data_IF_053422792638
#
_entry.id   IF_053422792638
#
_cell.length_a   1.000
_cell.length_b   1.000
_cell.length_c   1.000
_cell.angle_alpha   90.00
_cell.angle_beta   90.00
_cell.angle_gamma   90.00
#
_symmetry.space_group_name_H-M   'P 1'
#
loop_
_entity.id
_entity.type
_entity.pdbx_description
1 polymer ?
#
# COMPACT_ATOMS: atom_id res chain seq x y z
N UNK A 1 22.29 18.79 5.38
CA UNK A 1 22.16 17.75 4.36
C UNK A 1 21.27 17.04 3.92
N UNK A 2 21.09 17.25 2.10
CA UNK A 2 19.88 17.39 1.40
C UNK A 2 19.35 16.53 1.70
N UNK A 3 18.22 16.21 1.94
CA UNK A 3 17.34 15.40 1.99
C UNK A 3 16.91 14.21 0.54
N UNK A 4 16.92 15.38 -0.20
CA UNK A 4 16.49 14.99 -1.72
C UNK A 4 17.72 14.06 -2.02
N UNK A 5 19.16 14.11 -1.35
CA UNK A 5 20.57 13.73 -2.05
C UNK A 5 20.15 12.44 -2.01
N UNK A 6 20.02 12.09 -0.10
CA UNK A 6 19.55 10.88 0.30
C UNK A 6 18.92 10.22 -0.17
N UNK A 7 17.41 10.42 -0.93
CA UNK A 7 15.98 9.51 -0.97
C UNK A 7 16.79 8.81 -2.50
N UNK A 8 17.61 10.11 -3.02
CA UNK A 8 17.94 9.11 -4.59
C UNK A 8 19.29 8.22 -4.22
N UNK A 9 20.20 8.35 -3.54
CA UNK A 9 20.93 7.54 -2.93
C UNK A 9 20.33 6.01 -2.45
N UNK A 10 19.28 6.29 -1.89
CA UNK A 10 18.94 4.99 -1.30
C UNK A 10 17.82 4.50 -2.60
N UNK A 11 17.00 4.78 -2.85
CA UNK A 11 16.74 4.37 -4.52
C UNK A 11 17.30 3.83 -5.74
N UNK A 12 18.84 4.59 -5.88
CA UNK A 12 20.02 3.80 -6.63
C UNK A 12 20.35 2.76 -5.71
N UNK A 13 21.03 2.61 -4.63
CA UNK A 13 21.56 1.35 -3.86
C UNK A 13 19.91 -0.13 -3.57
N UNK A 14 19.02 0.34 -4.02
CA UNK A 14 18.25 -0.60 -3.54
C UNK A 14 17.42 -1.25 -5.19
N UNK A 15 17.55 -0.44 -6.44
CA UNK A 15 17.80 -0.83 -7.66
C UNK A 15 18.82 -1.86 -7.96
N UNK A 16 20.56 -1.44 -7.41
CA UNK A 16 21.71 -2.27 -7.70
C UNK A 16 21.52 -3.64 -6.81
N UNK A 17 21.29 -3.53 -5.74
CA UNK A 17 21.05 -4.59 -5.00
C UNK A 17 19.91 -5.66 -5.79
N UNK A 18 18.90 -5.09 -6.15
CA UNK A 18 18.16 -6.14 -7.16
C UNK A 18 18.87 -6.59 -8.35
N UNK A 19 20.02 -6.17 -8.93
CA UNK A 19 21.09 -6.08 -10.15
C UNK A 19 21.80 -7.15 -9.94
N UNK A 20 22.61 -6.62 -8.75
CA UNK A 20 24.16 -7.71 -8.40
C UNK A 20 23.39 -8.63 -8.13
N UNK A 21 22.22 -8.52 -7.16
CA UNK A 21 22.18 -10.46 -6.55
C UNK A 21 20.78 -10.66 -7.41
N UNK A 22 20.70 -10.63 -8.37
CA UNK A 22 19.65 -11.09 -9.49
C UNK A 22 18.48 -11.68 -8.68
N UNK A 23 17.38 -10.76 -8.28
CA UNK A 23 16.42 -10.80 -7.50
C UNK A 23 15.49 -10.87 -8.11
N UNK A 24 14.95 -12.13 -7.99
CA UNK A 24 13.45 -12.63 -8.94
C UNK A 24 12.77 -12.01 -8.47
N UNK A 25 11.45 -12.55 -9.14
CA UNK A 25 10.10 -11.56 -9.13
C UNK A 25 9.54 -12.53 -8.20
N UNK A 26 9.88 -13.90 -7.85
CA UNK A 26 9.22 -14.72 -6.44
C UNK A 26 9.70 -13.86 -5.26
N UNK A 27 10.84 -13.81 -5.31
CA UNK A 27 11.21 -13.37 -3.71
C UNK A 27 10.42 -11.36 -3.33
N UNK A 28 10.22 -10.92 -4.43
CA UNK A 28 10.00 -9.47 -4.54
C UNK A 28 8.01 -9.87 -4.18
N UNK A 29 7.55 -10.51 -5.07
CA UNK A 29 6.66 -11.65 -4.70
C UNK A 29 5.74 -11.87 -2.97
N UNK A 30 7.24 -12.29 -2.56
CA UNK A 30 7.00 -12.91 -0.90
C UNK A 30 7.48 -11.57 0.04
N UNK A 31 8.19 -11.11 -0.43
CA UNK A 31 8.13 -9.81 0.42
C UNK A 31 7.08 -8.49 0.41
N UNK A 32 6.25 -8.86 -0.99
CA UNK A 32 5.16 -8.04 -0.78
C UNK A 32 3.95 -8.64 -0.07
N UNK A 33 3.45 -9.82 -0.48
CA UNK A 33 2.52 -10.92 0.23
C UNK A 33 2.99 -10.87 1.55
N UNK A 34 4.25 -10.55 1.94
CA UNK A 34 4.47 -10.31 3.62
C UNK A 34 4.19 -9.06 4.23
N UNK A 35 4.07 -8.45 3.40
CA UNK A 35 3.87 -7.27 4.06
C UNK A 35 2.10 -6.60 3.68
N UNK A 36 1.62 -8.45 2.97
CA UNK A 36 0.21 -7.67 2.86
C UNK A 36 0.05 -6.73 1.58
N UNK A 37 1.03 -6.60 1.22
CA UNK A 37 0.78 -5.23 -0.04
C UNK A 37 0.17 -5.97 -1.23
N UNK A 38 -0.52 -5.47 -1.51
CA UNK A 38 -1.00 -6.02 -3.35
C UNK A 38 -0.58 -5.20 -4.42
N UNK A 39 0.25 -5.44 -4.99
CA UNK A 39 1.44 -5.33 -5.84
C UNK A 39 0.65 -6.00 -7.64
N UNK A 40 0.32 -5.11 -8.68
CA UNK A 40 0.35 -5.42 -9.28
C UNK A 40 1.86 -5.48 -10.37
N UNK A 41 2.48 -6.74 -10.62
CA UNK A 41 3.52 -6.96 -10.89
C UNK A 41 3.76 -6.72 -12.23
N UNK A 42 2.78 -6.68 -13.04
CA UNK A 42 2.54 -7.20 -14.52
C UNK A 42 2.78 -5.38 -15.06
N UNK A 43 2.25 -4.51 -14.43
CA UNK A 43 2.27 -3.09 -14.05
C UNK A 43 3.38 -2.46 -14.24
N UNK A 44 4.08 -2.77 -12.84
CA UNK A 44 5.49 -2.48 -12.61
C UNK A 44 6.42 -2.92 -13.50
N UNK A 45 6.19 -3.81 -14.45
CA UNK A 45 7.36 -4.26 -15.24
C UNK A 45 7.16 -3.33 -16.71
N UNK A 46 5.86 -2.94 -16.69
CA UNK A 46 5.80 -1.86 -17.87
C UNK A 46 6.26 -0.60 -17.62
N UNK A 47 6.57 -0.34 -16.77
CA UNK A 47 7.06 0.82 -16.04
C UNK A 47 8.50 0.69 -16.09
N UNK A 48 9.27 0.39 -16.31
CA UNK A 48 11.16 -0.10 -16.20
C UNK A 48 11.45 -1.37 -15.59
N UNK A 49 10.78 -2.12 -14.93
CA UNK A 49 10.89 -3.41 -14.51
C UNK A 49 10.99 -3.45 -12.51
N UNK A 50 10.87 -4.49 -12.16
CA UNK A 50 10.45 -4.68 -10.97
C UNK A 50 11.58 -5.10 -10.04
N UNK A 51 11.75 -3.96 -9.04
CA UNK A 51 12.95 -3.75 -8.06
C UNK A 51 12.62 -3.86 -6.66
N UNK A 52 13.76 -4.33 -5.90
CA UNK A 52 13.25 -3.72 -4.31
C UNK A 52 12.55 -2.25 -4.05
N UNK A 53 13.37 -1.28 -4.79
CA UNK A 53 12.82 -0.35 -4.82
C UNK A 53 11.28 -0.22 -4.80
N UNK A 54 10.97 -0.40 -6.19
CA UNK A 54 9.62 -0.35 -6.61
C UNK A 54 8.72 -1.30 -5.32
N UNK A 55 9.08 -1.74 -4.68
CA UNK A 55 7.91 -3.39 -3.70
C UNK A 55 8.20 -1.79 -2.88
N UNK A 56 9.44 -1.72 -1.97
CA UNK A 56 9.12 -0.91 -0.80
C UNK A 56 8.09 0.73 -1.19
N UNK A 57 8.45 0.82 -2.13
CA UNK A 57 7.61 2.33 -3.07
C UNK A 57 5.96 2.19 -2.57
N UNK A 58 5.37 1.23 -3.34
CA UNK A 58 4.02 0.74 -3.13
C UNK A 58 4.19 -0.10 -1.83
N UNK A 59 5.00 -0.64 -1.00
CA UNK A 59 4.64 -0.93 0.89
C UNK A 59 3.55 0.28 0.91
N UNK A 60 4.84 1.04 0.81
CA UNK A 60 4.82 2.67 1.40
C UNK A 60 3.64 2.85 1.57
N UNK A 61 3.09 3.33 0.01
CA UNK A 61 1.93 4.17 -0.47
C UNK A 61 0.72 2.96 -0.11
N UNK A 62 0.49 1.46 0.02
CA UNK A 62 -0.43 1.25 0.55
C UNK A 62 -0.31 1.09 2.10
N UNK A 63 0.65 1.17 2.77
CA UNK A 63 0.72 1.67 4.41
C UNK A 63 -0.41 3.08 4.96
N UNK A 64 0.21 4.01 4.07
CA UNK A 64 -0.64 5.66 3.88
C UNK A 64 -1.88 5.17 3.99
N UNK A 65 -2.27 4.91 2.75
CA UNK A 65 -4.02 4.42 2.63
C UNK A 65 -4.80 3.50 3.07
N UNK A 66 -3.62 2.57 4.08
CA UNK A 66 -4.44 1.66 5.04
C UNK A 66 -4.45 2.57 6.90
N UNK A 67 -3.27 3.46 6.85
CA UNK A 67 -3.46 3.98 7.54
C UNK A 67 -4.78 5.51 7.87
N UNK A 68 -5.05 6.01 6.67
CA UNK A 68 -5.99 6.35 6.66
C UNK A 68 -7.36 5.92 6.49
N UNK A 69 -7.16 5.03 5.72
CA UNK A 69 -8.39 3.99 6.17
C UNK A 69 -8.96 3.64 7.35
N UNK A 70 -7.81 3.15 8.19
CA UNK A 70 -8.24 3.00 9.30
C UNK A 70 -8.28 4.19 10.59
N UNK A 71 -7.86 5.35 9.93
CA UNK A 71 -8.62 6.69 11.10
C UNK A 71 -9.92 7.01 10.44
N UNK A 72 -9.83 6.75 9.33
CA UNK A 72 -12.06 6.90 8.43
C UNK A 72 -12.44 6.30 9.48
N UNK A 73 -12.44 4.60 9.18
CA UNK A 73 -12.99 3.87 9.99
C UNK A 73 -13.14 3.87 11.45
N UNK A 74 -12.29 3.94 12.10
CA UNK A 74 -12.29 3.79 13.95
C UNK A 74 -12.99 4.95 14.18
N UNK A 75 -13.03 6.25 13.37
CA UNK A 75 -13.59 7.56 14.08
C UNK A 75 -14.92 7.69 13.63
N UNK A 76 -15.44 7.07 12.56
CA UNK A 76 -16.81 6.72 11.64
C UNK A 76 -17.76 5.86 13.19
N UNK A 77 -16.76 4.94 13.09
CA UNK A 77 -17.68 3.97 14.03
C UNK A 77 -17.88 4.16 15.44
N UNK A 78 -17.15 5.25 16.03
CA UNK A 78 -17.34 5.51 17.20
C UNK A 78 -18.04 6.58 17.37
N UNK A 79 -18.47 7.69 16.46
CA UNK A 79 -19.43 8.19 16.19
C UNK A 79 -20.55 7.64 15.75
N UNK A 80 -20.82 6.18 15.56
CA UNK A 80 -22.05 5.64 15.22
C UNK A 80 -22.57 5.58 13.44
N UNK A 81 -21.79 6.03 12.86
CA UNK A 81 -22.37 6.05 11.76
C UNK A 81 -22.35 4.90 10.93
N UNK A 82 -23.31 4.97 10.10
CA UNK A 82 -23.45 3.47 9.15
C UNK A 82 -22.71 3.08 8.73
N UNK A 83 -22.26 1.79 7.54
CA UNK A 83 -21.54 1.00 7.28
C UNK A 83 -21.49 1.61 5.68
N UNK A 84 -22.57 2.14 5.08
CA UNK A 84 -22.32 2.54 3.67
C UNK A 84 -21.86 4.33 3.68
N UNK A 85 -22.24 5.61 4.66
CA UNK A 85 -21.44 6.09 5.03
C UNK A 85 -19.68 6.32 4.63
N UNK A 86 -19.53 5.46 5.81
CA UNK A 86 -18.08 5.25 5.61
C UNK A 86 -17.22 4.21 4.32
N UNK A 87 -18.39 3.49 3.81
CA UNK A 87 -17.88 2.99 2.48
C UNK A 87 -17.46 4.70 1.37
N UNK A 88 -18.80 5.25 1.81
CA UNK A 88 -18.64 6.38 0.62
C UNK A 88 -17.42 7.26 1.18
N UNK A 89 -17.01 7.39 2.59
CA UNK A 89 -16.01 8.25 2.88
C UNK A 89 -14.92 7.97 2.61
N UNK A 90 -14.55 6.29 2.74
CA UNK A 90 -13.57 5.76 2.12
C UNK A 90 -13.32 5.75 0.62
N UNK A 91 -14.17 5.54 -0.36
CA UNK A 91 -13.95 5.70 -1.65
C UNK A 91 -13.76 7.30 -1.88
N UNK A 92 -14.38 8.19 -1.30
CA UNK A 92 -14.19 9.71 -1.87
C UNK A 92 -12.81 9.82 -1.21
N UNK A 93 -12.17 9.47 -0.60
CA UNK A 93 -10.80 10.18 0.38
C UNK A 93 -10.04 9.25 -0.02
N UNK A 94 -9.93 8.61 -0.35
CA UNK A 94 -8.93 7.51 -1.13
C UNK A 94 -8.50 7.00 -2.17
N UNK A 95 -9.69 7.69 -3.26
CA UNK A 95 -9.69 7.66 -4.43
C UNK A 95 -10.29 6.08 -4.67
N UNK A 96 -11.03 5.33 -4.09
CA UNK A 96 -10.78 4.02 -4.70
C UNK A 96 -11.87 3.08 -4.76
N UNK A 97 -11.87 1.90 -4.99
CA UNK A 97 -13.33 1.41 -5.57
C UNK A 97 -14.05 0.86 -4.15
N UNK A 98 -15.45 0.55 -4.61
CA UNK A 98 -16.17 0.05 -3.74
C UNK A 98 -15.99 -1.33 -3.06
N UNK A 99 -15.12 -1.93 -4.14
CA UNK A 99 -14.74 -2.97 -3.61
C UNK A 99 -13.51 -2.96 -2.54
N UNK A 100 -12.20 -2.03 -3.16
CA UNK A 100 -11.09 -1.99 -1.89
C UNK A 100 -11.76 -1.01 -0.76
N UNK A 101 -12.76 -0.53 -0.27
CA UNK A 101 -13.56 0.66 0.75
C UNK A 101 -13.64 -0.94 1.33
N UNK A 102 -14.82 -1.71 1.14
CA UNK A 102 -15.41 -2.89 1.50
C UNK A 102 -14.03 -3.68 2.33
N UNK A 103 -13.56 -3.61 1.68
CA UNK A 103 -11.79 -4.50 2.23
C UNK A 103 -11.79 -4.03 3.82
N UNK A 104 -11.37 -2.56 3.14
CA UNK A 104 -11.16 -1.61 4.56
C UNK A 104 -11.72 -1.76 5.49
N UNK A 105 -13.06 -1.89 5.58
CA UNK A 105 -14.35 -2.09 6.00
C UNK A 105 -13.96 -2.98 6.93
N UNK A 106 -13.96 -4.31 6.36
CA UNK A 106 -14.11 -5.40 6.42
C UNK A 106 -12.47 -5.69 7.57
N UNK A 107 -11.74 -5.08 7.84
CA UNK A 107 -10.36 -5.02 8.45
C UNK A 107 -10.02 -4.19 9.20
N UNK A 108 -10.69 -3.01 9.18
CA UNK A 108 -10.84 -2.00 10.12
C UNK A 108 -11.89 -2.12 11.37
N UNK A 109 -12.97 -2.53 10.67
CA UNK A 109 -14.33 -2.38 10.98
C UNK A 109 -15.05 -2.98 12.32
N UNK A 110 -15.24 -3.00 13.55
CA UNK A 110 -15.35 -3.70 14.65
C UNK A 110 -16.56 -4.62 14.02
N UNK A 111 -16.28 -5.46 14.56
CA UNK A 111 -17.06 -6.85 14.74
C UNK A 111 -17.95 -6.60 15.85
N UNK A 112 -19.09 -6.35 15.55
CA UNK A 112 -20.85 -6.61 16.01
C UNK A 112 -20.57 -8.04 17.06
N UNK A 113 -20.49 -8.28 17.92
CA UNK A 113 -20.47 -9.52 18.30
C UNK A 113 -21.89 -9.57 18.89
#
# INVERSE_FOLDING_TARGET
MDQNNSIRDKKEKAIEYTKEHEVSDTILKTVAGAANCKIDFDALKQEGGNSMWSVFEETAKEGEARGEARGIVDTCSDLGLPDEDILKRLQVKLNISLQSAQEYLRMFGKKTV
#
